data_IF_767154232373
#
_entry.id   IF_767154232373
#
_cell.length_a   1.000
_cell.length_b   1.000
_cell.length_c   1.000
_cell.angle_alpha   90.00
_cell.angle_beta   90.00
_cell.angle_gamma   90.00
#
_symmetry.space_group_name_H-M   'P 1'
#
loop_
_entity.id
_entity.type
_entity.pdbx_description
1 polymer ?
#
# COMPACT_ATOMS: atom_id res chain seq x y z
N UNK A 1 10.00 31.48 -6.95
CA UNK A 1 10.89 30.40 -6.24
C UNK A 1 10.15 29.84 -6.01
N UNK A 2 10.60 27.75 -6.38
CA UNK A 2 10.17 26.64 -6.15
C UNK A 2 10.30 26.06 -5.00
N UNK A 3 9.13 26.56 -3.82
CA UNK A 3 9.08 26.37 -2.80
C UNK A 3 9.24 24.91 -2.44
N UNK A 4 8.39 24.10 -3.33
CA UNK A 4 8.47 22.65 -3.40
C UNK A 4 9.70 21.87 -3.82
N UNK A 5 10.56 22.69 -5.45
CA UNK A 5 11.44 21.70 -5.51
C UNK A 5 12.67 21.02 -4.74
N UNK A 6 13.03 21.70 -3.35
CA UNK A 6 13.55 21.31 -2.24
C UNK A 6 13.30 20.11 -1.94
N UNK A 7 11.88 19.61 -1.79
CA UNK A 7 11.23 18.61 -1.38
C UNK A 7 11.28 17.54 -1.90
N UNK A 8 11.53 17.64 -3.35
CA UNK A 8 12.09 16.33 -4.55
C UNK A 8 13.39 16.27 -4.55
N UNK A 9 14.27 17.24 -4.24
CA UNK A 9 16.03 16.87 -3.67
C UNK A 9 16.31 16.33 -2.67
N UNK A 10 15.14 16.42 -2.21
CA UNK A 10 15.80 15.82 -0.53
C UNK A 10 14.66 14.12 -0.41
N UNK A 11 14.40 13.94 -1.10
CA UNK A 11 14.03 12.32 -1.53
C UNK A 11 14.94 11.63 -1.04
N UNK A 12 14.89 10.75 -0.04
CA UNK A 12 15.83 10.07 0.22
C UNK A 12 15.84 8.61 -0.47
N UNK A 13 15.86 8.10 -1.65
CA UNK A 13 16.17 6.96 -2.37
C UNK A 13 16.45 5.44 -1.92
N UNK A 14 17.18 6.06 -1.44
CA UNK A 14 18.20 4.61 -0.42
C UNK A 14 17.41 4.37 1.02
N UNK A 15 16.69 4.66 1.37
CA UNK A 15 15.86 4.56 2.46
C UNK A 15 15.19 3.49 2.63
N UNK A 16 14.50 2.51 3.53
CA UNK A 16 13.70 1.11 3.93
C UNK A 16 12.33 2.43 3.81
N UNK A 17 11.69 3.50 4.52
CA UNK A 17 10.64 3.83 4.43
C UNK A 17 10.69 4.13 3.07
N UNK A 18 11.28 4.45 1.39
CA UNK A 18 11.12 4.71 0.18
C UNK A 18 10.89 3.87 -0.47
N UNK A 19 11.29 2.53 0.09
CA UNK A 19 11.08 1.47 -0.63
C UNK A 19 9.77 0.76 -0.27
N UNK A 20 9.22 0.77 0.87
CA UNK A 20 7.96 0.33 1.30
C UNK A 20 7.10 1.15 1.13
N UNK A 21 6.81 2.86 0.40
CA UNK A 21 6.37 3.55 -0.20
C UNK A 21 6.14 3.41 -1.38
N UNK A 22 7.27 3.09 -2.39
CA UNK A 22 7.01 2.32 -3.90
C UNK A 22 6.61 1.27 -3.61
N UNK A 23 6.38 0.28 -2.96
CA UNK A 23 5.83 -0.99 -2.97
C UNK A 23 4.45 -0.23 -2.73
N UNK A 24 3.86 0.16 -2.11
CA UNK A 24 2.17 0.41 -1.32
C UNK A 24 2.04 1.06 -2.66
N UNK A 25 2.55 1.91 -3.85
CA UNK A 25 2.04 2.89 -4.65
C UNK A 25 2.21 1.75 -5.33
N UNK A 26 3.19 0.61 -6.10
CA UNK A 26 3.31 -0.20 -7.25
C UNK A 26 2.02 -1.00 -7.57
N UNK A 27 2.02 -1.74 -5.97
CA UNK A 27 0.88 -2.83 -5.85
C UNK A 27 -0.56 -2.10 -5.52
N UNK A 28 -0.40 -1.02 -4.80
CA UNK A 28 -1.59 -0.80 -5.36
C UNK A 28 -2.08 -0.17 -6.39
N UNK A 29 -1.67 0.74 -7.60
CA UNK A 29 -1.78 1.19 -8.81
C UNK A 29 -2.19 -0.71 -9.54
N UNK A 30 -1.13 -1.59 -8.67
CA UNK A 30 -1.46 -2.99 -9.82
C UNK A 30 -3.05 -3.74 -9.56
N UNK A 31 -3.50 -3.77 -7.94
CA UNK A 31 -4.97 -3.91 -7.73
C UNK A 31 -5.39 -3.25 -8.44
N UNK A 32 -5.48 -1.97 -8.32
CA UNK A 32 -6.11 -0.98 -9.65
C UNK A 32 -6.59 -1.32 -10.40
N UNK A 33 -5.35 -1.41 -11.05
CA UNK A 33 -5.90 -1.81 -12.53
C UNK A 33 -6.22 -3.16 -12.94
N UNK A 34 -5.70 -4.32 -12.34
CA UNK A 34 -6.15 -5.58 -12.05
C UNK A 34 -7.68 -5.44 -11.81
N UNK A 35 -8.00 -4.64 -10.76
CA UNK A 35 -9.96 -4.66 -10.37
C UNK A 35 -10.49 -4.13 -11.32
N UNK A 36 -10.04 -2.96 -12.21
CA UNK A 36 -10.97 -2.80 -13.54
C UNK A 36 -10.78 -3.67 -15.26
N UNK A 37 -9.49 -4.29 -15.15
CA UNK A 37 -9.05 -5.53 -16.27
C UNK A 37 -9.56 -6.50 -16.15
N UNK A 38 -10.42 -6.87 -15.50
CA UNK A 38 -10.85 -8.55 -14.68
C UNK A 38 -9.80 -9.56 -14.69
N UNK A 39 -8.49 -9.16 -14.96
CA UNK A 39 -7.54 -10.20 -14.70
C UNK A 39 -7.64 -10.81 -13.08
N UNK A 40 -8.15 -11.48 -12.73
CA UNK A 40 -8.39 -12.30 -11.67
C UNK A 40 -6.64 -12.50 -10.93
N UNK A 41 -5.98 -13.00 -11.69
CA UNK A 41 -5.14 -13.65 -11.06
C UNK A 41 -3.81 -12.33 -10.51
N UNK A 42 -3.66 -11.18 -11.31
CA UNK A 42 -3.25 -10.16 -11.27
C UNK A 42 -3.72 -9.48 -10.12
N UNK A 43 -5.12 -9.28 -9.88
CA UNK A 43 -5.87 -8.43 -8.88
C UNK A 43 -5.21 -9.58 -7.52
N UNK A 44 -5.69 -10.49 -7.31
CA UNK A 44 -5.16 -11.67 -6.15
C UNK A 44 -3.30 -11.22 -5.75
N UNK A 45 -2.46 -11.24 -6.69
CA UNK A 45 -1.23 -11.00 -6.16
C UNK A 45 -0.94 -10.06 -5.81
N UNK A 46 -1.57 -9.32 -6.59
CA UNK A 46 -1.29 -7.29 -5.83
C UNK A 46 -2.01 -7.22 -4.45
N UNK A 47 -3.19 -7.78 -4.55
CA UNK A 47 -3.87 -7.85 -3.30
C UNK A 47 -3.23 -8.68 -1.99
N UNK A 48 -2.45 -10.07 -2.37
CA UNK A 48 -1.74 -10.52 -1.17
C UNK A 48 -0.75 -9.76 -1.08
N UNK A 49 0.45 -8.96 -1.93
CA UNK A 49 1.49 -8.47 -1.50
C UNK A 49 1.35 -6.77 -0.86
N UNK A 50 0.26 -6.05 -0.90
CA UNK A 50 -0.53 -5.80 -0.11
C UNK A 50 -1.36 -5.72 0.88
N UNK A 51 -1.99 -7.02 1.23
CA UNK A 51 -2.07 -7.33 2.72
C UNK A 51 -0.84 -7.42 3.22
N UNK A 52 0.54 -8.16 3.17
CA UNK A 52 1.72 -8.60 3.72
C UNK A 52 2.42 -7.17 4.02
N UNK A 53 2.01 -6.13 3.16
CA UNK A 53 2.71 -4.78 3.53
C UNK A 53 1.76 -4.06 4.77
N UNK A 54 0.85 -4.22 4.34
CA UNK A 54 -0.18 -3.42 5.68
C UNK A 54 -0.23 -4.28 7.05
N UNK A 55 0.10 -5.63 7.12
CA UNK A 55 0.36 -6.47 7.86
C UNK A 55 2.27 -5.68 8.94
N UNK A 56 3.12 -5.95 7.62
CA UNK A 56 4.20 -5.36 8.36
C UNK A 56 4.28 -3.49 8.86
N UNK A 57 3.80 -2.70 8.05
CA UNK A 57 3.21 -1.43 8.57
C UNK A 57 2.86 -1.72 9.71
N UNK A 58 1.93 -2.39 10.14
CA UNK A 58 1.28 -2.37 11.64
C UNK A 58 1.67 -3.00 12.52
N UNK A 59 3.33 -3.83 12.32
CA UNK A 59 3.47 -4.66 12.99
C UNK A 59 5.07 -3.38 13.54
N UNK A 60 5.45 -2.65 12.81
CA UNK A 60 6.27 -1.64 13.22
C UNK A 60 6.08 -0.47 13.75
N UNK A 61 4.44 -0.43 13.50
CA UNK A 61 3.93 1.01 13.99
C UNK A 61 2.93 0.81 15.11
N UNK A 62 3.51 -0.75 15.75
CA UNK A 62 2.32 -0.77 16.99
C UNK A 62 2.97 0.25 18.53
N UNK A 63 1.89 1.09 18.61
CA UNK A 63 2.01 1.87 19.31
C UNK A 63 0.47 1.89 20.37
N UNK A 64 0.49 2.17 22.06
CA UNK A 64 -0.65 1.65 22.82
C UNK A 64 -1.68 2.63 22.39
N UNK A 65 -1.65 3.26 21.60
CA UNK A 65 -3.22 3.99 21.18
C UNK A 65 -3.31 4.39 19.87
N UNK A 66 -4.64 3.84 19.01
CA UNK A 66 -4.89 3.74 17.57
C UNK A 66 -4.71 5.11 17.04
N UNK A 67 -4.08 5.28 15.82
CA UNK A 67 -3.53 6.64 15.07
C UNK A 67 -5.39 6.53 14.41
N UNK A 68 -5.50 7.64 13.53
CA UNK A 68 -5.94 7.82 12.73
C UNK A 68 -5.56 6.84 11.17
N UNK A 69 -4.18 7.50 11.09
CA UNK A 69 -3.37 6.60 10.10
C UNK A 69 -3.55 5.07 9.93
N UNK A 70 -3.21 4.12 11.03
CA UNK A 70 -3.55 2.91 11.27
C UNK A 70 -5.35 2.77 10.88
N UNK A 71 -6.34 3.24 11.32
CA UNK A 71 -7.38 3.23 11.31
C UNK A 71 -7.40 2.60 9.64
N UNK A 72 -7.07 4.07 9.30
CA UNK A 72 -6.86 4.25 7.16
C UNK A 72 -6.15 2.88 6.80
N UNK A 73 -5.10 2.62 7.42
CA UNK A 73 -4.35 1.43 7.00
C UNK A 73 -5.42 -0.29 7.12
N UNK A 74 -6.00 -0.42 8.19
CA UNK A 74 -6.95 -1.31 8.63
C UNK A 74 -7.67 -1.46 7.47
N UNK A 75 -8.69 0.36 7.40
CA UNK A 75 -9.51 -0.12 5.94
C UNK A 75 -8.95 -0.49 4.83
N UNK A 76 -7.45 -0.06 4.54
CA UNK A 76 -7.23 -0.23 2.84
C UNK A 76 -7.05 -1.89 2.74
N UNK A 77 -6.14 -2.60 3.98
CA UNK A 77 -6.21 -3.75 4.42
C UNK A 77 -7.27 -4.66 4.23
N UNK A 78 -8.64 -4.49 4.61
CA UNK A 78 -9.75 -5.08 4.56
C UNK A 78 -10.50 -4.91 2.72
N UNK A 79 -9.81 -3.94 2.33
CA UNK A 79 -10.11 -4.05 1.37
C UNK A 79 -9.41 -4.82 0.12
N UNK A 80 -8.18 -4.57 0.35
CA UNK A 80 -7.32 -5.61 0.20
C UNK A 80 -7.49 -7.06 0.21
N UNK A 81 -7.68 -7.08 1.44
CA UNK A 81 -8.50 -8.99 1.79
C UNK A 81 -9.89 -9.39 1.20
N UNK A 82 -10.71 -7.97 1.04
CA UNK A 82 -11.82 -9.29 -0.25
C UNK A 82 -11.41 -9.04 -1.66
N UNK A 83 -9.91 -8.07 -2.09
CA UNK A 83 -10.40 -8.01 -3.39
C UNK A 83 -8.96 -9.66 -3.84
N UNK A 84 -8.26 -10.29 -2.79
CA UNK A 84 -7.56 -11.25 -2.39
C UNK A 84 -8.52 -12.32 -2.05
N UNK A 85 -9.66 -12.49 -1.57
CA UNK A 85 -10.21 -13.68 -0.95
C UNK A 85 -11.28 -13.41 -2.38
N UNK A 86 -12.01 -12.94 -2.87
CA UNK A 86 -13.30 -12.73 -3.88
C UNK A 86 -12.55 -12.66 -5.20
N UNK A 87 -11.25 -12.39 -5.53
CA UNK A 87 -10.91 -12.17 -7.06
C UNK A 87 -11.42 -11.90 -7.96
N UNK A 88 -11.61 -10.69 -8.20
CA UNK A 88 -12.62 -9.45 -9.16
C UNK A 88 -13.42 -10.38 -9.89
N UNK A 89 -14.39 -11.51 -9.50
CA UNK A 89 -15.19 -11.72 -9.57
C UNK A 89 -16.77 -10.90 -9.96
#
# INVERSE_FOLDING_TARGET
>A
MLQHGQTILSLQYQTQPFYIALAFVLFGTLLFAGGFTSKPSLTVISALLLVLLFAYSLYLGFVPAVTTGQVLNLLLLSVSMYFMASGNK
#
